data_IF_508885252903
#
_entry.id   IF_508885252903
#
_cell.length_a   1.000
_cell.length_b   1.000
_cell.length_c   1.000
_cell.angle_alpha   90.00
_cell.angle_beta   90.00
_cell.angle_gamma   90.00
#
_symmetry.space_group_name_H-M   'P 1'
#
loop_
_entity.id
_entity.type
_entity.pdbx_description
1 polymer ?
#
# COMPACT_ATOMS: atom_id res chain seq x y z
N UNK A 1 -12.27 -20.26 12.41
CA UNK A 1 -12.39 -20.62 10.63
C UNK A 1 -11.90 -19.73 9.77
N UNK A 2 -12.10 -18.05 9.85
CA UNK A 2 -11.79 -17.53 9.24
C UNK A 2 -10.07 -16.84 8.35
N UNK A 3 -9.18 -17.36 9.82
CA UNK A 3 -7.69 -17.32 9.77
C UNK A 3 -7.16 -18.49 8.76
N UNK A 4 -8.18 -19.39 9.01
CA UNK A 4 -7.50 -20.68 8.11
C UNK A 4 -7.99 -19.96 6.48
N UNK A 5 -8.99 -19.53 6.55
CA UNK A 5 -9.43 -19.21 4.79
C UNK A 5 -8.58 -18.27 4.18
N UNK A 6 -7.81 -17.32 5.18
CA UNK A 6 -6.47 -16.22 4.91
C UNK A 6 -5.23 -17.20 4.57
N UNK A 7 -5.38 -17.90 4.91
CA UNK A 7 -3.91 -18.84 5.20
C UNK A 7 -4.00 -19.21 3.56
N UNK A 8 -5.36 -19.85 2.89
CA UNK A 8 -5.31 -20.40 1.53
C UNK A 8 -5.53 -19.64 0.61
N UNK A 9 -6.11 -18.19 0.61
CA UNK A 9 -6.43 -17.23 -0.13
C UNK A 9 -5.22 -17.00 -0.65
N UNK A 10 -4.27 -16.30 0.45
CA UNK A 10 -3.28 -15.55 0.49
C UNK A 10 -1.75 -16.62 -0.20
N UNK A 11 -1.49 -17.50 0.33
CA UNK A 11 -0.40 -18.82 -0.22
C UNK A 11 -0.96 -19.59 -0.71
N UNK A 12 -1.62 -20.03 -1.70
CA UNK A 12 -1.56 -21.30 -2.60
C UNK A 12 -0.61 -21.32 -2.46
N UNK A 13 -0.29 -23.24 -1.89
CA UNK A 13 1.02 -23.50 -2.26
C UNK A 13 0.63 -24.38 -3.95
N UNK A 14 1.41 -23.72 -4.74
CA UNK A 14 2.22 -24.04 -6.19
C UNK A 14 2.82 -24.84 -5.49
N UNK A 15 2.66 -26.48 -6.19
CA UNK A 15 3.62 -27.51 -6.68
C UNK A 15 4.86 -26.93 -7.59
N UNK A 16 6.16 -26.23 -6.55
CA UNK A 16 7.10 -25.91 -7.30
C UNK A 16 7.61 -27.48 -8.41
N UNK A 17 7.33 -28.20 -8.84
CA UNK A 17 7.92 -29.03 -10.12
C UNK A 17 7.08 -29.10 -11.44
N UNK A 18 7.05 -28.13 -12.11
CA UNK A 18 7.33 -28.52 -14.01
C UNK A 18 8.21 -28.99 -14.15
N UNK A 19 8.92 -29.65 -14.10
CA UNK A 19 10.73 -30.47 -14.61
C UNK A 19 9.99 -31.47 -15.67
N UNK A 20 10.11 -30.96 -17.12
CA UNK A 20 9.68 -32.15 -18.19
C UNK A 20 9.43 -33.54 -17.67
N UNK A 21 7.89 -33.82 -18.19
CA UNK A 21 7.58 -35.32 -19.41
C UNK A 21 7.27 -34.43 -20.20
N UNK A 22 8.23 -34.78 -21.44
CA UNK A 22 7.74 -34.28 -22.92
C UNK A 22 6.37 -35.96 -22.71
N UNK A 23 5.07 -35.39 -22.99
CA UNK A 23 4.12 -36.40 -23.59
C UNK A 23 4.22 -35.28 -24.77
N UNK A 24 3.52 -35.95 -25.78
CA UNK A 24 3.00 -35.60 -26.80
C UNK A 24 2.02 -35.69 -27.49
N UNK A 25 0.82 -34.54 -27.17
CA UNK A 25 -0.31 -34.52 -27.08
C UNK A 25 -0.67 -33.06 -27.28
N UNK A 26 -0.68 -32.66 -28.95
CA UNK A 26 -0.97 -31.10 -29.42
C UNK A 26 -2.33 -31.69 -28.79
N UNK A 27 -2.70 -30.90 -27.86
CA UNK A 27 -3.96 -30.11 -27.48
C UNK A 27 -3.45 -28.67 -26.62
N UNK A 28 -3.88 -27.90 -27.90
CA UNK A 28 -4.61 -26.77 -27.60
C UNK A 28 -4.29 -25.99 -26.62
N UNK A 29 -2.90 -25.31 -26.38
CA UNK A 29 -2.68 -24.07 -25.76
C UNK A 29 -3.29 -23.13 -26.15
N UNK A 30 -4.39 -22.74 -25.33
CA UNK A 30 -5.25 -21.52 -25.71
C UNK A 30 -4.38 -20.69 -24.99
N UNK A 31 -3.79 -19.85 -26.23
CA UNK A 31 -2.97 -18.61 -26.25
C UNK A 31 -4.30 -17.48 -25.88
N UNK A 32 -3.74 -16.83 -24.37
CA UNK A 32 -4.17 -15.81 -23.74
C UNK A 32 -3.41 -14.94 -24.70
N UNK A 33 -4.06 -14.22 -25.69
CA UNK A 33 -3.95 -12.73 -26.07
C UNK A 33 -4.26 -11.60 -25.06
N UNK A 34 -3.39 -11.21 -23.77
CA UNK A 34 -4.09 -10.51 -23.41
C UNK A 34 -4.43 -8.65 -24.39
N UNK A 35 -5.01 -8.07 -24.57
CA UNK A 35 -5.57 -7.05 -25.64
C UNK A 35 -4.81 -5.85 -24.19
N UNK A 36 -3.94 -5.30 -24.49
CA UNK A 36 -3.56 -3.70 -23.95
C UNK A 36 -4.11 -2.75 -24.69
N UNK A 37 -5.14 -2.47 -23.47
CA UNK A 37 -6.23 -1.57 -23.62
C UNK A 37 -4.90 0.17 -23.96
N UNK A 38 -5.32 0.86 -24.90
CA UNK A 38 -4.44 2.35 -25.00
C UNK A 38 -5.63 3.11 -24.27
N UNK A 39 -5.00 3.88 -23.30
CA UNK A 39 -5.86 4.61 -22.57
C UNK A 39 -6.08 5.71 -23.80
N UNK A 40 -7.31 6.43 -24.00
CA UNK A 40 -7.63 7.31 -24.68
C UNK A 40 -6.93 8.74 -23.82
N UNK A 41 -6.50 9.74 -25.01
CA UNK A 41 -5.47 10.67 -24.28
C UNK A 41 -6.72 12.01 -23.62
N UNK A 42 -8.47 11.17 -24.02
CA UNK A 42 -9.17 12.42 -22.96
C UNK A 42 -9.29 11.80 -21.86
N UNK A 43 -8.94 10.55 -21.81
CA UNK A 43 -9.18 9.88 -19.88
C UNK A 43 -7.85 10.10 -19.44
N UNK A 44 -6.69 10.67 -19.50
CA UNK A 44 -5.51 10.72 -18.99
C UNK A 44 -5.83 12.12 -18.10
N UNK A 45 -4.90 11.59 -17.11
CA UNK A 45 -4.81 13.39 -15.99
C UNK A 45 -4.16 14.26 -17.20
N UNK A 46 -4.97 15.76 -16.80
CA UNK A 46 -4.01 16.53 -17.65
C UNK A 46 -2.47 16.77 -17.18
N UNK A 47 -1.97 16.79 -16.24
CA UNK A 47 -0.63 16.48 -15.85
C UNK A 47 0.41 15.45 -16.15
N UNK A 48 -0.42 14.62 -16.65
CA UNK A 48 0.53 13.18 -17.20
C UNK A 48 1.60 12.95 -17.68
N UNK A 49 1.90 13.95 -18.53
CA UNK A 49 3.31 13.83 -19.53
C UNK A 49 3.76 15.07 -18.87
N UNK A 50 3.88 15.73 -17.97
CA UNK A 50 4.66 16.87 -17.58
C UNK A 50 5.51 16.46 -16.68
N UNK A 51 5.40 15.65 -15.88
CA UNK A 51 6.62 15.06 -15.03
C UNK A 51 7.55 13.89 -15.67
N UNK A 52 8.91 14.09 -15.58
CA UNK A 52 9.94 13.06 -15.75
C UNK A 52 10.11 12.82 -14.54
N UNK A 53 10.57 10.96 -14.67
CA UNK A 53 11.21 10.37 -13.68
C UNK A 53 12.24 11.26 -12.71
N UNK A 54 12.44 12.06 -11.48
CA UNK A 54 12.79 12.54 -10.43
C UNK A 54 14.59 11.78 -10.44
N UNK A 55 15.54 12.57 -11.06
CA UNK A 55 17.16 12.00 -11.13
C UNK A 55 17.30 12.66 -10.41
N UNK A 56 19.10 12.85 -10.30
CA UNK A 56 19.65 13.10 -8.84
C UNK A 56 19.90 14.64 -9.06
N UNK A 57 20.00 15.24 -10.27
CA UNK A 57 19.36 17.32 -10.83
C UNK A 57 18.17 17.28 -10.05
N UNK A 58 17.55 16.60 -10.45
CA UNK A 58 15.62 17.28 -10.10
C UNK A 58 15.95 17.29 -8.29
N UNK A 59 16.57 16.25 -8.01
CA UNK A 59 16.29 16.14 -6.33
C UNK A 59 17.14 17.23 -5.75
N UNK A 60 18.20 17.08 -5.93
CA UNK A 60 19.24 18.37 -5.39
C UNK A 60 18.59 20.04 -5.42
N UNK A 61 17.39 19.87 -6.46
CA UNK A 61 17.04 21.07 -6.71
C UNK A 61 15.87 21.69 -5.90
N UNK A 62 15.28 20.36 -4.91
CA UNK A 62 14.76 20.20 -4.24
C UNK A 62 15.29 20.66 -3.18
N UNK A 63 16.50 20.40 -2.49
CA UNK A 63 17.05 20.38 -1.16
C UNK A 63 17.32 22.39 -1.50
N UNK A 64 17.85 22.83 -0.21
CA UNK A 64 18.13 24.14 0.30
C UNK A 64 19.76 23.75 0.51
N UNK A 65 20.69 24.75 0.97
CA UNK A 65 21.84 24.64 1.48
C UNK A 65 22.40 23.94 2.50
N UNK A 66 21.53 23.46 3.45
CA UNK A 66 21.24 22.71 4.68
C UNK A 66 21.21 21.26 4.50
N UNK A 67 20.15 20.69 3.10
CA UNK A 67 20.00 19.80 2.72
C UNK A 67 18.42 19.69 3.36
N UNK A 68 17.30 20.43 3.75
CA UNK A 68 16.18 20.27 3.96
C UNK A 68 15.47 20.49 2.74
N UNK A 69 13.67 19.38 2.04
CA UNK A 69 13.52 19.67 1.17
C UNK A 69 12.75 21.05 1.41
N UNK A 70 12.39 21.56 0.33
CA UNK A 70 11.62 22.75 -0.35
C UNK A 70 10.95 22.15 -0.24
N UNK A 71 9.73 22.97 -0.08
CA UNK A 71 8.12 22.83 -0.91
C UNK A 71 7.81 21.52 -0.75
N UNK A 72 8.23 20.26 -0.26
CA UNK A 72 7.67 18.97 -0.04
C UNK A 72 6.55 18.51 -0.36
N UNK A 73 5.48 19.52 -0.66
CA UNK A 73 4.18 19.01 -1.70
C UNK A 73 4.71 18.99 -3.19
N UNK A 74 5.13 20.00 -3.49
CA UNK A 74 5.96 19.95 -5.33
C UNK A 74 6.81 18.52 -5.50
N UNK A 75 7.40 18.34 -4.52
CA UNK A 75 7.97 17.10 -4.90
C UNK A 75 7.51 15.79 -4.79
N UNK A 76 6.12 15.75 -3.82
CA UNK A 76 5.32 14.91 -3.79
C UNK A 76 4.53 14.18 -4.70
N UNK A 77 4.12 15.29 -5.30
CA UNK A 77 3.80 15.85 -6.87
C UNK A 77 4.59 15.24 -7.60
N UNK A 78 6.13 15.84 -8.12
CA UNK A 78 6.52 14.92 -9.08
C UNK A 78 6.94 13.43 -9.13
N UNK A 79 7.15 13.08 -7.71
CA UNK A 79 6.93 11.71 -7.61
C UNK A 79 5.85 10.82 -8.13
N UNK A 80 4.64 11.40 -7.25
CA UNK A 80 3.43 11.24 -8.07
C UNK A 80 2.80 10.48 -9.29
N UNK A 81 3.88 11.79 -10.16
CA UNK A 81 3.63 11.61 -11.37
C UNK A 81 4.22 10.86 -11.94
N UNK A 82 6.28 10.93 -11.65
CA UNK A 82 7.39 11.02 -12.48
C UNK A 82 7.86 9.24 -12.10
N UNK A 83 8.35 9.20 -10.49
CA UNK A 83 8.51 8.27 -10.02
C UNK A 83 9.85 8.39 -9.62
N UNK A 84 10.60 7.94 -8.86
CA UNK A 84 12.01 8.40 -8.85
C UNK A 84 12.88 7.18 -9.54
N UNK A 85 13.89 8.06 -9.85
CA UNK A 85 15.11 7.20 -10.19
C UNK A 85 16.27 5.84 -9.44
N UNK A 86 15.88 4.86 -9.75
CA UNK A 86 16.70 3.87 -9.22
C UNK A 86 17.76 4.05 -8.05
N UNK A 87 18.71 5.03 -8.77
CA UNK A 87 19.64 5.51 -8.41
C UNK A 87 19.93 6.40 -7.21
N UNK A 88 18.36 6.97 -6.65
CA UNK A 88 18.65 8.03 -5.72
C UNK A 88 17.24 7.20 -4.55
N UNK A 89 16.61 6.29 -4.78
CA UNK A 89 15.70 5.87 -4.17
C UNK A 89 16.53 5.53 -2.20
N UNK A 90 17.69 5.17 -2.51
CA UNK A 90 18.22 5.05 -0.74
C UNK A 90 17.90 6.27 -0.42
N UNK A 91 18.14 7.64 -0.82
CA UNK A 91 18.26 8.89 -0.24
C UNK A 91 16.93 9.46 0.16
N UNK A 92 16.25 9.21 -1.04
CA UNK A 92 14.45 9.88 -1.32
C UNK A 92 13.69 8.79 -0.43
N UNK A 93 13.59 7.65 -0.41
CA UNK A 93 12.80 6.78 0.23
C UNK A 93 12.70 6.92 1.77
N UNK A 94 13.96 7.35 2.56
CA UNK A 94 13.69 7.81 4.15
C UNK A 94 12.64 8.90 4.46
N UNK A 95 12.70 9.71 3.20
CA UNK A 95 11.58 10.90 3.35
C UNK A 95 10.12 10.39 3.24
N UNK A 96 10.08 9.70 2.20
CA UNK A 96 8.72 9.12 2.12
C UNK A 96 7.97 8.06 2.78
N UNK A 97 9.12 7.58 3.80
CA UNK A 97 8.49 6.45 4.66
C UNK A 97 8.93 6.91 5.88
N UNK A 98 8.77 8.54 6.24
CA UNK A 98 8.91 9.20 7.50
C UNK A 98 9.89 8.75 8.51
N UNK A 99 11.49 8.29 8.31
CA UNK A 99 12.62 7.89 8.69
C UNK A 99 12.83 9.80 9.12
N UNK A 100 13.11 10.32 7.87
CA UNK A 100 14.03 11.69 8.04
C UNK A 100 11.97 12.53 7.93
N UNK A 101 12.47 13.76 8.71
CA UNK A 101 11.41 14.99 8.41
C UNK A 101 11.98 15.65 6.61
N UNK A 102 11.10 16.17 6.63
CA UNK A 102 11.45 17.10 5.00
C UNK A 102 12.09 18.32 5.74
N UNK A 103 12.08 19.06 6.70
CA UNK A 103 12.89 20.01 7.48
C UNK A 103 13.90 19.89 7.90
N UNK A 104 14.27 18.59 8.16
CA UNK A 104 16.00 18.04 8.75
C UNK A 104 16.85 18.57 7.77
N UNK A 105 17.73 19.14 8.53
CA UNK A 105 19.16 19.71 7.79
C UNK A 105 19.96 18.13 7.76
N UNK A 106 21.02 17.78 6.86
CA UNK A 106 22.20 16.61 6.70
C UNK A 106 22.41 16.20 8.22
N UNK A 107 22.99 17.69 8.63
CA UNK A 107 23.68 17.46 10.08
C UNK A 107 22.57 16.16 11.30
N UNK A 108 21.22 16.99 11.25
CA UNK A 108 20.13 16.17 11.97
C UNK A 108 19.97 15.20 11.41
N UNK A 109 19.69 14.74 10.15
CA UNK A 109 19.87 13.35 9.64
C UNK A 109 21.18 12.59 10.11
N UNK A 110 22.15 12.71 10.01
CA UNK A 110 23.29 11.89 10.44
C UNK A 110 23.08 12.04 11.82
N UNK A 111 23.03 13.13 12.82
CA UNK A 111 22.53 12.37 14.59
C UNK A 111 21.66 11.76 14.38
N UNK A 112 20.70 11.74 13.81
CA UNK A 112 18.84 10.48 13.99
C UNK A 112 19.56 9.86 13.52
N UNK A 113 20.41 9.21 12.32
CA UNK A 113 20.89 8.02 11.98
C UNK A 113 22.10 7.04 13.45
N UNK A 114 22.72 7.78 13.92
CA UNK A 114 23.92 7.13 14.69
C UNK A 114 22.90 7.06 16.22
N UNK A 115 21.80 8.08 16.66
CA UNK A 115 20.68 7.43 17.88
C UNK A 115 19.78 5.94 17.04
N UNK A 116 19.53 6.32 16.02
CA UNK A 116 18.60 5.20 15.64
C UNK A 116 19.22 3.98 15.52
N UNK A 117 20.51 4.29 14.92
CA UNK A 117 21.14 2.57 15.24
C UNK A 117 21.78 2.36 16.58
N UNK A 118 22.04 3.36 17.59
CA UNK A 118 21.63 2.42 18.66
C UNK A 118 20.74 1.63 19.28
N UNK A 119 19.38 2.41 18.97
CA UNK A 119 17.87 1.76 19.45
C UNK A 119 17.89 0.69 18.74
N UNK A 120 18.31 0.63 17.00
CA UNK A 120 18.49 -0.66 16.67
C UNK A 120 19.22 -2.04 17.39
N UNK A 121 20.37 -1.45 17.53
CA UNK A 121 21.19 -2.41 18.60
C UNK A 121 20.30 -3.15 19.86
N UNK A 122 20.01 -1.77 20.72
CA UNK A 122 19.66 -2.42 21.53
C UNK A 122 17.89 -3.22 21.50
N UNK A 123 17.38 -3.09 20.43
CA UNK A 123 16.22 -4.24 20.20
C UNK A 123 16.77 -5.64 19.93
N UNK A 124 18.09 -5.11 19.28
CA UNK A 124 18.60 -6.91 18.74
C UNK A 124 19.16 -7.29 20.39
N UNK A 125 19.65 -6.73 21.20
CA UNK A 125 20.36 -7.35 22.48
C UNK A 125 18.81 -7.53 22.98
N UNK A 126 17.74 -6.92 23.52
CA UNK A 126 16.78 -7.66 23.80
C UNK A 126 16.45 -9.18 23.12
N UNK A 127 16.15 -8.59 21.64
CA UNK A 127 16.19 -10.96 21.22
C UNK A 127 17.30 -11.41 21.36
N UNK A 128 18.29 -10.81 21.94
CA UNK A 128 19.67 -11.94 21.76
C UNK A 128 19.54 -12.50 23.64
N UNK A 129 19.01 -11.39 24.46
CA UNK A 129 18.91 -11.47 26.14
C UNK A 129 17.52 -12.34 26.52
N UNK A 130 16.77 -13.32 25.36
CA UNK A 130 15.32 -14.16 25.92
C UNK A 130 15.88 -14.99 26.72
N UNK A 131 15.13 -15.31 28.30
CA UNK A 131 14.95 -16.17 28.44
C UNK A 131 14.66 -17.82 27.74
N UNK A 132 15.20 -19.02 27.97
CA UNK A 132 14.98 -20.05 27.03
C UNK A 132 13.49 -20.27 26.71
N UNK A 133 12.52 -19.86 28.10
CA UNK A 133 10.72 -19.91 27.95
C UNK A 133 10.72 -18.66 26.46
N UNK A 134 10.98 -17.58 26.90
CA UNK A 134 10.53 -16.43 25.90
C UNK A 134 11.31 -17.09 24.38
N UNK A 135 12.46 -17.38 24.28
CA UNK A 135 13.04 -17.71 23.27
C UNK A 135 12.23 -18.81 22.38
N UNK A 136 11.47 -19.67 23.34
CA UNK A 136 11.39 -20.79 22.80
C UNK A 136 9.48 -20.68 22.03
N UNK A 137 8.44 -19.59 22.85
CA UNK A 137 7.60 -19.09 22.66
C UNK A 137 8.02 -18.22 21.12
N UNK A 138 8.86 -16.84 21.08
CA UNK A 138 8.94 -16.26 19.89
C UNK A 138 9.50 -16.98 19.25
N UNK A 139 10.20 -18.53 19.02
CA UNK A 139 10.68 -19.34 18.29
C UNK A 139 9.18 -19.60 17.27
N UNK A 140 8.43 -20.10 17.94
CA UNK A 140 7.21 -20.94 17.86
C UNK A 140 6.27 -19.73 16.82
N UNK A 141 6.01 -18.54 17.47
CA UNK A 141 5.20 -17.61 17.00
C UNK A 141 5.46 -16.81 15.91
N UNK A 142 6.88 -16.95 15.87
CA UNK A 142 7.49 -15.71 14.98
C UNK A 142 8.32 -16.74 14.20
N UNK A 143 10.33 -16.85 14.83
CA UNK A 143 10.88 -16.72 13.89
C UNK A 143 10.32 -17.98 12.55
N UNK A 144 10.00 -19.05 13.30
CA UNK A 144 9.56 -20.53 12.33
C UNK A 144 8.94 -20.10 10.77
N UNK A 145 8.20 -19.23 11.23
CA UNK A 145 7.80 -18.05 9.50
C UNK A 145 8.11 -17.53 9.37
N UNK A 146 9.37 -16.68 9.73
CA UNK A 146 10.18 -15.74 9.17
C UNK A 146 11.57 -16.61 8.18
N UNK A 147 11.90 -17.75 9.17
CA UNK A 147 12.53 -18.38 8.39
C UNK A 147 12.15 -19.55 7.33
N UNK A 148 10.83 -20.30 7.07
CA UNK A 148 10.49 -20.19 6.37
C UNK A 148 10.27 -18.87 4.72
N UNK A 149 10.32 -17.81 5.09
CA UNK A 149 9.85 -16.63 4.01
C UNK A 149 11.00 -16.33 3.56
N UNK A 150 11.36 -15.98 4.71
CA UNK A 150 12.91 -15.18 3.69
C UNK A 150 13.72 -16.24 2.84
N UNK A 151 13.76 -17.19 3.17
CA UNK A 151 14.55 -18.53 1.83
C UNK A 151 14.17 -18.28 0.71
N UNK A 152 12.61 -18.13 0.44
CA UNK A 152 11.73 -18.18 -0.35
C UNK A 152 11.24 -16.55 -1.50
N UNK A 153 12.15 -15.54 -0.49
CA UNK A 153 11.64 -13.80 -0.80
C UNK A 153 12.79 -13.55 -2.14
N UNK A 154 12.00 -13.56 -2.94
CA UNK A 154 12.92 -12.62 -3.90
C UNK A 154 14.15 -13.26 -4.34
N UNK A 155 14.42 -14.90 -4.10
CA UNK A 155 15.64 -15.30 -4.68
C UNK A 155 16.06 -15.27 -6.17
N UNK A 156 15.40 -14.68 -7.05
CA UNK A 156 15.52 -14.24 -8.49
C UNK A 156 16.68 -13.35 -8.79
N UNK A 157 16.52 -12.39 -7.90
CA UNK A 157 16.90 -11.00 -7.62
C UNK A 157 18.56 -11.35 -7.39
N UNK A 158 19.03 -10.59 -7.96
CA UNK A 158 20.89 -10.52 -7.87
C UNK A 158 20.95 -10.47 -6.51
N UNK A 159 20.57 -9.35 -5.72
CA UNK A 159 20.93 -9.03 -4.02
C UNK A 159 20.73 -10.40 -3.72
N UNK A 160 19.61 -11.22 -3.46
CA UNK A 160 19.17 -12.35 -2.68
C UNK A 160 19.68 -13.84 -3.09
N UNK A 161 20.52 -14.07 -4.69
CA UNK A 161 20.68 -15.14 -5.00
C UNK A 161 22.08 -15.25 -4.72
N UNK A 162 21.67 -16.80 -4.38
CA UNK A 162 22.61 -18.11 -4.31
C UNK A 162 22.34 -18.59 -2.71
N UNK A 163 23.07 -19.84 -2.35
CA UNK A 163 23.29 -20.19 -1.42
C UNK A 163 23.77 -19.31 -0.31
N UNK A 164 23.37 -19.13 1.64
CA UNK A 164 24.03 -18.22 2.36
C UNK A 164 24.33 -17.51 2.04
N UNK A 165 23.71 -16.34 1.17
CA UNK A 165 23.82 -15.08 1.13
C UNK A 165 23.62 -14.04 2.16
N UNK A 166 24.51 -13.65 2.43
CA UNK A 166 24.43 -12.59 3.77
C UNK A 166 23.36 -11.45 3.93
N UNK A 167 22.69 -11.29 2.74
CA UNK A 167 21.46 -10.17 2.59
C UNK A 167 20.30 -11.03 2.89
N UNK A 168 19.94 -11.99 2.70
CA UNK A 168 19.06 -13.30 3.23
C UNK A 168 19.21 -13.48 4.81
N UNK A 169 20.18 -13.19 5.70
CA UNK A 169 20.58 -13.32 6.63
C UNK A 169 20.19 -11.68 7.56
N UNK A 170 20.01 -10.89 6.38
CA UNK A 170 19.97 -9.29 6.88
C UNK A 170 18.44 -8.59 7.08
N UNK A 171 17.62 -9.34 5.57
CA UNK A 171 16.45 -9.55 5.94
C UNK A 171 16.02 -10.16 6.96
N UNK A 172 16.33 -11.29 7.45
CA UNK A 172 16.09 -12.32 8.56
C UNK A 172 15.89 -11.95 9.98
N UNK A 173 16.90 -10.88 10.15
CA UNK A 173 17.56 -10.44 11.36
C UNK A 173 16.36 -8.85 11.54
N UNK A 174 16.36 -8.15 10.53
CA UNK A 174 15.19 -6.72 10.69
C UNK A 174 13.91 -7.45 10.61
N UNK A 175 13.14 -8.59 10.19
CA UNK A 175 12.24 -9.26 10.77
C UNK A 175 12.05 -9.39 12.08
N UNK A 176 12.81 -10.34 12.34
CA UNK A 176 13.07 -10.44 13.58
C UNK A 176 12.91 -9.72 14.96
N UNK A 177 13.90 -8.88 14.45
CA UNK A 177 13.92 -7.77 15.05
C UNK A 177 12.73 -6.80 15.40
N UNK A 178 12.36 -6.50 14.34
CA UNK A 178 10.67 -5.47 14.02
C UNK A 178 9.74 -6.29 14.80
N UNK A 179 9.87 -7.61 15.05
CA UNK A 179 8.80 -8.43 15.71
C UNK A 179 9.09 -8.56 17.29
N UNK A 180 10.32 -8.30 17.68
CA UNK A 180 10.28 -7.89 19.29
C UNK A 180 10.31 -6.36 19.57
N UNK A 181 10.53 -5.07 18.19
CA UNK A 181 10.56 -4.19 18.51
C UNK A 181 8.52 -3.95 18.55
N UNK A 182 7.78 -4.34 18.03
CA UNK A 182 6.52 -4.13 17.67
C UNK A 182 6.03 -5.44 17.84
N UNK A 183 5.79 -6.31 19.22
CA UNK A 183 5.09 -7.46 19.34
C UNK A 183 3.89 -7.49 19.40
N UNK A 184 2.81 -6.19 19.52
CA UNK A 184 1.06 -6.70 18.96
C UNK A 184 1.39 -7.16 17.47
N UNK A 185 2.25 -6.08 16.82
CA UNK A 185 1.95 -6.60 15.44
C UNK A 185 2.75 -8.07 15.13
N UNK A 186 4.09 -7.92 15.60
CA UNK A 186 4.38 -9.94 15.84
C UNK A 186 5.26 -9.98 14.31
N UNK A 187 4.84 -10.80 13.59
CA UNK A 187 5.26 -11.27 12.18
C UNK A 187 4.45 -11.82 11.48
N UNK A 188 3.69 -11.19 10.17
CA UNK A 188 2.56 -11.67 9.27
C UNK A 188 3.65 -12.05 7.83
N UNK A 189 2.93 -13.77 7.41
CA UNK A 189 3.66 -13.73 6.18
C UNK A 189 3.47 -13.25 5.09
N UNK A 190 4.23 -12.77 4.58
CA UNK A 190 4.85 -11.54 3.16
C UNK A 190 5.12 -10.53 3.59
N UNK A 191 5.20 -9.78 4.96
CA UNK A 191 6.49 -8.94 5.64
C UNK A 191 7.65 -8.98 4.73
N UNK A 192 8.41 -10.25 4.36
CA UNK A 192 9.34 -10.68 3.78
C UNK A 192 9.40 -10.07 2.37
N UNK A 193 8.63 -10.11 1.66
CA UNK A 193 8.20 -9.62 0.25
C UNK A 193 8.27 -7.53 0.42
N UNK A 194 8.19 -7.31 1.47
CA UNK A 194 8.14 -5.50 1.84
C UNK A 194 9.54 -4.94 2.14
N UNK A 195 10.01 -6.16 3.08
CA UNK A 195 11.78 -5.86 3.45
C UNK A 195 12.58 -5.99 2.40
N UNK A 196 12.33 -6.84 1.20
CA UNK A 196 13.17 -7.14 0.74
C UNK A 196 13.79 -5.99 -0.42
N UNK A 197 12.61 -5.41 -1.31
CA UNK A 197 12.63 -4.40 -2.15
C UNK A 197 13.71 -3.26 -1.27
N UNK A 198 12.98 -2.86 0.15
CA UNK A 198 13.79 -1.71 0.94
C UNK A 198 15.57 -1.92 0.80
N UNK A 199 14.73 -3.21 1.69
CA UNK A 199 16.93 -3.76 1.77
C UNK A 199 17.90 -3.61 0.69
N UNK A 200 17.26 -3.97 -0.82
CA UNK A 200 17.51 -3.67 -2.02
C UNK A 200 18.36 -2.26 -2.38
N UNK A 201 17.19 -1.25 -2.13
CA UNK A 201 17.33 -0.43 -2.02
C UNK A 201 18.32 0.75 -1.20
N UNK A 202 17.82 0.62 -0.02
CA UNK A 202 19.04 1.71 0.86
C UNK A 202 19.98 0.52 1.21
N UNK A 203 20.05 -0.77 1.41
CA UNK A 203 21.56 -1.23 1.37
C UNK A 203 22.42 -1.05 3.01
N UNK A 204 21.44 -0.75 4.15
CA UNK A 204 22.10 -0.33 5.30
C UNK A 204 20.72 -1.01 6.20
N UNK A 205 21.51 -1.94 7.12
CA UNK A 205 20.31 -2.61 7.87
C UNK A 205 19.46 -2.14 8.53
N UNK A 206 20.41 -1.34 9.24
CA UNK A 206 19.53 -0.10 10.44
C UNK A 206 18.55 0.56 9.94
N UNK A 207 18.95 1.60 8.92
CA UNK A 207 17.94 2.33 7.90
C UNK A 207 16.84 1.64 7.47
N UNK A 208 16.99 0.72 6.68
CA UNK A 208 16.00 -0.20 6.26
C UNK A 208 15.24 -0.54 7.47
N UNK A 209 15.73 -1.08 8.29
CA UNK A 209 14.82 -1.38 9.58
C UNK A 209 14.00 -0.25 9.94
N UNK A 210 14.17 0.86 10.37
CA UNK A 210 13.37 2.41 10.58
C UNK A 210 12.89 2.63 9.11
N UNK A 211 12.85 2.42 8.26
CA UNK A 211 12.24 2.87 6.83
C UNK A 211 11.16 1.51 6.85
N UNK A 212 11.39 0.41 7.13
CA UNK A 212 10.19 -0.73 7.70
C UNK A 212 9.35 -0.38 8.57
N UNK A 213 10.08 0.48 9.38
CA UNK A 213 9.08 0.90 10.94
C UNK A 213 7.95 1.60 10.43
N UNK A 214 8.62 2.89 10.09
CA UNK A 214 7.88 3.69 8.99
C UNK A 214 6.67 3.36 7.93
N UNK A 215 6.80 2.56 6.95
CA UNK A 215 6.87 1.80 6.60
C UNK A 215 5.40 1.35 7.32
N UNK A 216 5.45 0.46 8.32
CA UNK A 216 3.90 -0.34 8.77
C UNK A 216 3.22 0.80 9.95
N UNK A 217 3.82 1.92 10.14
CA UNK A 217 3.26 3.09 11.23
C UNK A 217 2.94 3.98 10.52
N UNK A 218 2.99 4.63 9.51
CA UNK A 218 2.78 5.86 8.94
C UNK A 218 1.86 5.57 7.68
N UNK A 219 1.91 4.44 7.05
CA UNK A 219 1.06 4.36 5.60
C UNK A 219 -0.42 3.59 5.28
N UNK A 220 -1.47 4.00 5.29
CA UNK A 220 -2.43 3.29 5.47
C UNK A 220 -2.44 1.79 4.30
N UNK A 221 -1.71 1.88 3.47
CA UNK A 221 -1.73 0.82 2.50
C UNK A 221 -0.94 -0.24 3.15
N UNK A 222 -0.32 -0.62 4.30
CA UNK A 222 -0.54 -2.01 4.44
C UNK A 222 -1.23 -1.94 5.99
N UNK A 223 -2.43 -2.81 5.29
CA UNK A 223 -3.21 -3.21 5.98
C UNK A 223 -3.00 -4.25 7.39
N UNK A 224 -3.29 -3.54 8.71
CA UNK A 224 -2.66 -4.11 10.18
C UNK A 224 -3.12 -5.63 9.62
N UNK A 225 -2.20 -6.80 10.48
CA UNK A 225 -3.27 -7.35 10.85
C UNK A 225 -4.32 -8.38 11.32
N UNK A 226 -5.16 -6.37 12.32
CA UNK A 226 -6.38 -6.45 12.33
C UNK A 226 -7.06 -6.59 11.28
N UNK A 227 -8.33 -7.47 11.44
CA UNK A 227 -8.96 -7.40 10.32
C UNK A 227 -9.85 -6.12 10.41
N UNK A 228 -9.87 -5.50 11.17
CA UNK A 228 -10.71 -3.95 10.73
C UNK A 228 -10.14 -3.12 9.75
N UNK A 229 -9.06 -2.79 9.62
CA UNK A 229 -8.52 -2.55 8.98
C UNK A 229 -8.42 -2.68 7.56
N UNK A 230 -8.61 -4.31 7.33
CA UNK A 230 -8.87 -4.36 5.62
C UNK A 230 -10.42 -4.31 5.59
N UNK A 231 -11.19 -4.58 6.15
CA UNK A 231 -12.48 -4.45 6.36
C UNK A 231 -12.89 -3.40 6.15
N UNK A 232 -12.49 -2.19 6.32
CA UNK A 232 -12.32 -0.27 6.29
C UNK A 232 -12.15 -0.43 4.64
N UNK A 233 -10.61 -0.99 4.63
CA UNK A 233 -10.31 -0.66 2.67
C UNK A 233 -11.10 -1.15 2.02
N UNK A 234 -11.66 -2.70 2.18
CA UNK A 234 -12.34 -3.19 1.29
C UNK A 234 -14.14 -2.39 1.37
N UNK A 235 -14.36 -2.07 2.24
CA UNK A 235 -15.39 -1.42 2.65
C UNK A 235 -15.31 0.03 1.40
N UNK A 236 -14.36 0.85 1.58
CA UNK A 236 -13.71 2.42 0.46
C UNK A 236 -14.24 1.77 -0.81
N UNK A 237 -13.48 0.28 -1.10
CA UNK A 237 -13.15 -0.17 -2.24
C UNK A 237 -14.37 -0.23 -2.64
N UNK A 238 -15.59 -1.07 -2.51
CA UNK A 238 -16.65 -1.38 -2.79
C UNK A 238 -17.53 -0.48 -3.27
N UNK A 239 -17.37 0.88 -2.39
CA UNK A 239 -18.07 2.38 -2.64
C UNK A 239 -17.59 3.02 -3.91
N UNK A 240 -15.88 2.74 -3.75
CA UNK A 240 -15.40 3.36 -5.32
C UNK A 240 -16.17 2.03 -6.42
N UNK A 241 -16.11 0.95 -6.31
CA UNK A 241 -16.86 0.30 -7.77
C UNK A 241 -17.87 0.40 -7.73
N UNK A 242 -19.30 0.87 -6.87
CA UNK A 242 -20.66 1.46 -6.99
C UNK A 242 -20.93 2.65 -7.66
N UNK A 243 -19.76 3.63 -7.13
CA UNK A 243 -19.61 5.20 -7.89
C UNK A 243 -18.89 5.38 -9.35
N UNK A 244 -17.65 4.59 -9.33
CA UNK A 244 -17.39 4.23 -10.88
C UNK A 244 -17.31 3.16 -11.34
N UNK A 245 -17.58 2.02 -10.96
CA UNK A 245 -17.89 0.76 -11.67
C UNK A 245 -19.16 0.28 -12.05
N UNK A 246 -19.90 0.93 -11.92
CA UNK A 246 -21.25 0.35 -11.70
C UNK A 246 -21.73 -1.05 -12.28
N UNK A 247 -21.46 -1.31 -13.59
CA UNK A 247 -21.79 -2.80 -13.87
C UNK A 247 -21.02 -3.73 -13.50
N UNK A 248 -19.92 -3.43 -12.76
CA UNK A 248 -19.41 -4.60 -12.00
C UNK A 248 -19.80 -4.83 -10.81
N UNK A 249 -19.82 -3.36 -9.92
CA UNK A 249 -20.76 -3.48 -8.89
C UNK A 249 -21.87 -4.21 -8.66
N UNK A 250 -22.85 -3.97 -9.66
CA UNK A 250 -24.15 -5.12 -10.04
C UNK A 250 -23.61 -6.43 -9.79
N UNK A 251 -22.54 -6.71 -11.20
CA UNK A 251 -22.34 -8.24 -11.10
C UNK A 251 -21.78 -8.64 -9.60
N UNK A 252 -21.18 -7.88 -8.78
CA UNK A 252 -20.84 -8.46 -7.62
C UNK A 252 -21.72 -8.73 -6.36
N UNK A 253 -22.69 -7.79 -6.78
CA UNK A 253 -23.93 -7.54 -5.95
C UNK A 253 -25.16 -8.99 -6.14
N UNK A 254 -25.07 -9.69 -7.64
CA UNK A 254 -25.71 -10.62 -7.96
C UNK A 254 -24.91 -11.84 -7.54
N UNK A 255 -23.46 -11.89 -7.16
CA UNK A 255 -22.88 -12.91 -6.30
C UNK A 255 -23.17 -12.95 -4.80
N UNK A 256 -23.44 -12.14 -4.51
CA UNK A 256 -23.98 -12.05 -3.39
C UNK A 256 -22.80 -11.73 -2.21
N UNK A 257 -22.86 -12.27 -1.04
CA UNK A 257 -21.66 -11.70 0.28
C UNK A 257 -20.30 -12.05 -0.33
N UNK A 258 -20.08 -13.55 -1.10
CA UNK A 258 -18.69 -13.71 -1.64
C UNK A 258 -18.69 -12.99 -2.77
N UNK A 259 -19.02 -12.44 -3.71
CA UNK A 259 -19.01 -11.21 -4.14
C UNK A 259 -18.69 -9.98 -3.15
N UNK A 260 -18.87 -9.71 -2.58
CA UNK A 260 -19.14 -8.55 -2.20
C UNK A 260 -17.42 -8.68 -0.89
N UNK A 261 -16.91 -9.74 -0.32
CA UNK A 261 -15.85 -10.10 0.10
C UNK A 261 -14.77 -9.58 -0.72
N UNK A 262 -14.68 -9.13 -2.21
CA UNK A 262 -13.62 -8.59 -3.04
C UNK A 262 -12.08 -9.64 -2.71
N UNK A 263 -12.34 -11.26 -2.29
CA UNK A 263 -11.12 -12.20 -2.19
C UNK A 263 -9.80 -11.53 -3.44
N UNK A 264 -10.22 -11.33 -4.31
CA UNK A 264 -9.17 -11.54 -5.45
C UNK A 264 -8.11 -10.32 -5.09
N UNK A 265 -8.88 -9.10 -4.35
CA UNK A 265 -8.21 -7.59 -4.24
C UNK A 265 -7.39 -8.05 -2.54
N UNK A 266 -7.53 -8.83 -1.47
CA UNK A 266 -6.99 -8.93 -0.53
C UNK A 266 -5.07 -8.85 -0.87
N UNK A 267 -4.93 -10.03 -1.59
CA UNK A 267 -3.53 -10.24 -2.02
C UNK A 267 -2.98 -8.80 -2.71
N UNK A 268 -3.47 -8.21 -3.09
CA UNK A 268 -3.07 -6.87 -4.31
C UNK A 268 -2.35 -5.75 -2.86
N UNK A 269 -3.71 -5.77 -1.62
CA UNK A 269 -4.00 -4.67 -0.83
C UNK A 269 -2.50 -5.11 0.61
N UNK A 270 -2.81 -6.40 1.02
CA UNK A 270 -1.74 -6.97 1.37
C UNK A 270 -0.10 -6.63 1.21
N UNK A 271 -0.10 -7.78 -0.06
CA UNK A 271 1.62 -7.38 -0.11
C UNK A 271 1.70 -6.15 -1.79
N UNK A 272 0.79 -4.92 -1.56
CA UNK A 272 1.42 -3.67 -2.34
C UNK A 272 1.51 -3.85 -3.44
N UNK A 273 0.56 -5.32 -4.29
CA UNK A 273 0.99 -5.06 -5.73
C UNK A 273 2.32 -5.74 -5.82
N UNK A 274 3.02 -6.21 -4.92
CA UNK A 274 4.53 -6.59 -4.99
C UNK A 274 4.30 -7.89 -6.04
N UNK A 275 3.55 -9.05 -5.81
CA UNK A 275 3.53 -10.25 -6.81
C UNK A 275 2.11 -10.13 -7.93
N UNK A 276 2.04 -9.18 -8.35
CA UNK A 276 1.09 -8.85 -9.45
C UNK A 276 1.66 -8.18 -10.48
N UNK A 277 3.15 -7.40 -10.02
CA UNK A 277 3.44 -6.91 -11.14
C UNK A 277 5.04 -7.55 -11.02
N UNK A 278 6.00 -6.84 -11.85
CA UNK A 278 7.39 -6.86 -11.96
C UNK A 278 8.02 -5.94 -11.02
N UNK A 279 8.94 -6.09 -10.38
CA UNK A 279 9.35 -5.22 -9.49
C UNK A 279 9.43 -3.73 -9.85
N UNK A 280 10.30 -3.31 -11.12
CA UNK A 280 10.42 -2.13 -11.38
C UNK A 280 8.70 -1.55 -11.59
N UNK A 281 7.72 -2.18 -12.22
CA UNK A 281 6.15 -1.31 -12.00
C UNK A 281 5.67 -1.47 -10.52
N UNK A 282 5.62 -2.41 -9.71
CA UNK A 282 5.22 -2.46 -8.10
C UNK A 282 6.17 -1.78 -7.77
N UNK A 283 7.06 -0.90 -7.03
CA UNK A 283 7.74 -0.08 -6.75
C UNK A 283 7.67 1.28 -6.90
N UNK A 284 7.33 1.59 -8.28
CA UNK A 284 6.69 2.91 -9.14
C UNK A 284 5.59 3.31 -8.09
N UNK A 285 4.67 1.86 -8.22
CA UNK A 285 3.14 2.05 -7.69
C UNK A 285 3.39 2.45 -6.08
N UNK A 286 4.69 2.18 -5.53
CA UNK A 286 4.46 2.36 -3.89
C UNK A 286 5.26 3.89 -3.75
N UNK A 287 6.29 3.98 -4.83
CA UNK A 287 6.66 5.71 -4.74
C UNK A 287 5.29 6.58 -4.56
N UNK A 288 4.33 5.96 -5.65
CA UNK A 288 3.22 7.29 -6.30
C UNK A 288 2.29 6.80 -4.82
N UNK A 289 1.86 5.74 -4.17
CA UNK A 289 1.32 5.67 -2.94
C UNK A 289 1.88 6.61 -1.76
N UNK A 290 3.14 6.16 -1.36
CA UNK A 290 4.00 7.06 -0.44
C UNK A 290 4.42 8.33 -0.69
N UNK A 291 3.62 8.82 -1.64
CA UNK A 291 3.66 10.58 -2.08
C UNK A 291 2.69 11.13 -1.30
N UNK A 292 1.40 10.40 -1.30
CA UNK A 292 0.52 10.64 0.09
C UNK A 292 -0.44 12.52 -1.11
N UNK A 293 -0.60 12.12 -1.99
CA UNK A 293 -0.26 13.65 -2.88
C UNK A 293 -1.46 14.25 -3.04
N UNK A 294 -2.76 13.36 -3.56
CA UNK A 294 -4.09 13.71 -3.69
C UNK A 294 -4.95 13.07 -2.90
N UNK A 295 -4.18 11.65 -1.90
CA UNK A 295 -4.81 10.84 -1.21
C UNK A 295 -4.38 10.58 -0.47
N UNK A 296 -4.41 9.71 0.73
CA UNK A 296 -3.66 8.44 1.04
C UNK A 296 -4.04 7.22 0.83
N UNK A 297 -5.34 7.10 -0.01
CA UNK A 297 -6.13 5.78 -0.48
C UNK A 297 -5.58 5.43 -2.06
N UNK A 298 -4.31 6.08 -2.26
CA UNK A 298 -3.89 5.71 -4.12
C UNK A 298 -4.15 4.28 -4.21
N UNK A 299 -3.84 3.44 -3.68
CA UNK A 299 -3.70 2.30 -3.58
C UNK A 299 -4.88 1.39 -4.22
N UNK A 300 -6.54 1.96 -3.66
CA UNK A 300 -7.84 1.32 -3.92
C UNK A 300 -7.77 2.29 -5.42
N UNK A 301 -7.35 3.05 -5.70
CA UNK A 301 -7.59 3.48 -6.91
C UNK A 301 -6.87 2.75 -7.87
N UNK A 302 -5.63 1.89 -7.81
CA UNK A 302 -5.24 1.17 -9.07
C UNK A 302 -5.82 -0.03 -8.73
N UNK A 303 -6.51 -0.75 -7.34
CA UNK A 303 -7.08 -1.54 -7.40
C UNK A 303 -8.33 -1.39 -8.53
N UNK A 304 -8.88 -0.38 -8.52
CA UNK A 304 -10.19 -0.29 -9.48
C UNK A 304 -9.69 0.39 -10.96
N UNK A 305 -8.43 0.55 -11.06
CA UNK A 305 -7.85 0.47 -12.34
C UNK A 305 -6.89 -0.72 -12.99
N UNK A 306 -7.16 -1.49 -11.92
CA UNK A 306 -6.67 -3.02 -12.57
C UNK A 306 -8.01 -3.81 -13.59
N UNK A 307 -9.58 -3.62 -12.49
CA UNK A 307 -10.54 -4.15 -12.80
C UNK A 307 -10.74 -3.16 -13.79
N UNK A 308 -10.85 -2.30 -14.23
CA UNK A 308 -11.29 -1.33 -15.65
C UNK A 308 -10.00 -1.66 -16.49
N UNK A 309 -9.68 -2.13 -16.67
CA UNK A 309 -8.39 -2.58 -17.53
C UNK A 309 -8.57 -4.18 -18.04
N UNK A 310 -8.75 -4.70 -17.10
CA UNK A 310 -8.60 -6.25 -17.24
C UNK A 310 -9.72 -7.04 -16.13
N UNK A 311 -11.18 -6.50 -15.78
CA UNK A 311 -11.98 -7.19 -15.80
C UNK A 311 -13.53 -7.17 -16.60
N UNK A 312 -12.89 -6.65 -17.69
CA UNK A 312 -14.29 -6.80 -18.76
C UNK A 312 -14.96 -8.32 -18.95
N UNK A 313 -13.88 -9.09 -19.44
CA UNK A 313 -14.17 -10.72 -19.16
C UNK A 313 -15.02 -11.09 -17.85
N UNK A 314 -14.58 -10.46 -16.84
CA UNK A 314 -15.56 -11.03 -15.70
C UNK A 314 -17.40 -10.82 -15.67
N UNK A 315 -17.51 -9.23 -16.15
CA UNK A 315 -18.80 -9.09 -16.43
C UNK A 315 -19.15 -9.75 -17.79
N UNK A 316 -18.25 -9.72 -18.82
CA UNK A 316 -19.17 -10.12 -19.90
C UNK A 316 -19.69 -11.85 -19.83
N UNK A 317 -18.55 -12.68 -19.43
CA UNK A 317 -18.79 -14.23 -18.81
C UNK A 317 -19.68 -14.25 -17.85
N UNK A 318 -19.94 -13.53 -16.96
CA UNK A 318 -20.61 -14.01 -15.83
C UNK A 318 -20.32 -14.49 -15.02
N UNK A 319 -18.81 -14.53 -14.76
CA UNK A 319 -17.59 -15.08 -13.83
C UNK A 319 -18.42 -15.22 -12.71
N UNK A 320 -18.89 -16.76 -11.58
CA UNK A 320 -18.24 -16.46 -10.78
C UNK A 320 -17.63 -16.48 -9.47
N UNK A 321 -17.27 -16.62 -8.51
CA UNK A 321 -16.38 -15.77 -7.55
C UNK A 321 -14.96 -16.80 -7.60
N UNK A 322 -15.07 -18.29 -7.83
CA UNK A 322 -13.91 -18.60 -8.07
C UNK A 322 -13.30 -18.50 -8.92
N UNK A 323 -14.29 -18.04 -10.50
CA UNK A 323 -13.33 -18.00 -11.55
C UNK A 323 -12.91 -16.93 -11.26
N UNK A 324 -13.63 -15.61 -11.23
CA UNK A 324 -13.01 -14.25 -10.79
C UNK A 324 -11.86 -14.15 -10.03
N UNK A 325 -11.48 -15.26 -9.26
CA UNK A 325 -10.30 -15.13 -8.06
C UNK A 325 -9.51 -15.55 -8.75
N UNK A 326 -9.73 -16.47 -10.14
CA UNK A 326 -8.73 -17.79 -11.00
C UNK A 326 -8.33 -16.34 -11.95
N UNK A 327 -9.41 -15.83 -12.41
CA UNK A 327 -9.24 -14.67 -13.46
C UNK A 327 -8.12 -14.23 -13.49
N UNK A 328 -7.77 -13.13 -12.06
CA UNK A 328 -7.17 -12.02 -11.77
C UNK A 328 -5.85 -12.70 -11.08
N UNK A 329 -5.93 -13.63 -10.74
CA UNK A 329 -4.47 -14.47 -10.18
C UNK A 329 -3.64 -14.86 -11.31
N UNK A 330 -4.74 -15.25 -12.49
CA UNK A 330 -3.76 -15.20 -14.22
C UNK A 330 -2.73 -14.26 -14.86
N UNK A 331 -3.25 -12.98 -14.29
CA UNK A 331 -3.02 -11.73 -14.68
C UNK A 331 -1.54 -11.57 -14.03
N UNK A 332 -1.52 -11.94 -12.73
CA UNK A 332 0.00 -12.16 -12.08
C UNK A 332 1.56 -12.06 -12.74
N UNK A 333 2.27 -10.76 -12.95
CA UNK A 333 3.22 -10.61 -13.80
C UNK A 333 2.97 -10.75 -15.17
N UNK A 334 1.95 -10.24 -15.46
CA UNK A 334 1.07 -10.00 -16.98
C UNK A 334 0.84 -8.78 -16.85
N UNK A 335 0.32 -7.93 -16.26
CA UNK A 335 -0.07 -6.70 -16.41
C UNK A 335 0.56 -5.69 -16.72
N UNK A 336 0.35 -4.26 -17.37
CA UNK A 336 1.22 -3.41 -17.85
C UNK A 336 1.08 -2.32 -16.44
N UNK A 337 2.14 -2.17 -15.77
CA UNK A 337 1.98 -1.41 -14.70
C UNK A 337 1.63 0.58 -14.67
N UNK A 338 2.70 0.80 -15.84
CA UNK A 338 2.88 2.10 -16.57
C UNK A 338 1.00 2.63 -16.94
N UNK A 339 0.66 1.98 -17.60
CA UNK A 339 -0.55 1.92 -17.92
C UNK A 339 -2.28 1.37 -17.00
N UNK A 340 -1.23 0.81 -15.42
CA UNK A 340 -2.77 0.73 -14.24
C UNK A 340 -2.10 2.02 -13.72
N UNK A 341 -1.31 2.66 -13.05
CA UNK A 341 -0.45 3.75 -12.88
C UNK A 341 -1.04 5.04 -13.56
N UNK A 342 -1.02 5.13 -14.57
CA UNK A 342 -2.13 6.78 -15.68
C UNK A 342 -3.09 6.06 -15.67
N UNK A 343 -4.29 5.08 -15.39
CA UNK A 343 -5.59 4.82 -15.14
C UNK A 343 -5.83 5.07 -13.89
N UNK A 344 -5.22 5.03 -12.56
CA UNK A 344 -5.46 5.20 -11.45
C UNK A 344 -5.41 6.68 -11.00
N UNK A 345 -4.33 7.34 -12.00
CA UNK A 345 -4.24 8.88 -11.52
C UNK A 345 -5.51 9.56 -12.53
N UNK A 346 -6.14 9.05 -13.67
CA UNK A 346 -7.16 9.30 -14.04
C UNK A 346 -8.46 9.34 -13.55
N UNK A 347 -8.44 8.05 -13.18
CA UNK A 347 -9.36 7.60 -12.02
C UNK A 347 -9.59 8.89 -10.82
N UNK A 348 -8.68 8.97 -9.84
CA UNK A 348 -8.62 9.90 -8.90
C UNK A 348 -8.87 11.38 -9.09
N UNK A 349 -8.45 11.60 -10.32
CA UNK A 349 -8.39 12.74 -10.91
C UNK A 349 -10.36 13.13 -11.42
N UNK A 350 -11.37 12.12 -11.77
CA UNK A 350 -12.48 12.04 -12.28
C UNK A 350 -13.23 11.75 -11.18
N UNK A 351 -12.42 11.34 -10.12
CA UNK A 351 -12.70 11.53 -8.40
C UNK A 351 -13.40 12.51 -7.72
N UNK A 352 -12.05 12.90 -7.92
CA UNK A 352 -11.97 14.47 -7.45
C UNK A 352 -13.08 15.70 -8.05
N UNK A 353 -13.02 15.38 -9.43
CA UNK A 353 -14.19 16.35 -9.90
C UNK A 353 -15.73 16.49 -9.84
N UNK A 354 -15.87 15.23 -9.51
CA UNK A 354 -17.55 14.89 -8.70
C UNK A 354 -17.55 16.09 -8.02
N UNK A 355 -18.81 16.50 -8.52
CA UNK A 355 -19.38 17.68 -7.14
C UNK A 355 -19.91 17.26 -6.20
N UNK A 356 -20.15 15.60 -5.76
CA UNK A 356 -20.44 15.35 -4.13
C UNK A 356 -20.13 13.56 -4.46
N UNK A 357 -20.10 13.67 -3.19
CA UNK A 357 -18.99 12.18 -2.84
C UNK A 357 -20.10 11.82 -1.32
N UNK A 358 -20.27 10.52 -1.58
CA UNK A 358 -20.57 9.98 0.13
C UNK A 358 -19.96 10.20 1.41
N UNK A 359 -20.51 10.50 2.43
CA UNK A 359 -19.90 10.29 3.47
C UNK A 359 -18.97 9.03 4.26
N UNK A 360 -18.74 8.10 3.31
CA UNK A 360 -18.60 6.59 3.55
C UNK A 360 -16.92 6.83 2.65
N UNK A 361 -16.77 8.00 1.97
CA UNK A 361 -15.94 8.25 1.31
C UNK A 361 -15.03 9.62 1.58
N UNK A 362 -15.63 10.64 2.54
CA UNK A 362 -15.41 11.35 2.61
C UNK A 362 -13.70 11.88 3.05
N UNK A 363 -13.20 10.74 3.52
CA UNK A 363 -11.75 10.93 3.45
C UNK A 363 -10.46 10.11 2.52
N UNK A 364 -11.44 10.32 1.48
CA UNK A 364 -10.31 9.85 0.40
C UNK A 364 -9.48 10.78 -0.52
N UNK A 365 -10.55 11.91 -0.55
CA UNK A 365 -9.87 13.81 -0.67
C UNK A 365 -8.94 13.90 0.03
N UNK A 366 -7.90 14.37 -0.37
CA UNK A 366 -7.08 15.98 0.62
C UNK A 366 -6.78 16.67 -0.15
N UNK A 367 -6.57 18.03 0.75
CA UNK A 367 -6.11 19.33 0.13
C UNK A 367 -4.79 19.27 -0.47
N UNK A 368 -4.25 19.73 -1.57
CA UNK A 368 -2.68 20.16 -2.04
C UNK A 368 -1.84 20.83 -1.30
N UNK A 369 -0.86 21.26 -1.44
CA UNK A 369 -0.19 22.06 -1.47
C UNK A 369 -0.36 23.42 -1.43
N UNK A 370 -0.57 24.58 -0.75
CA UNK A 370 -0.44 25.42 -1.60
C UNK A 370 0.02 26.26 -3.15
N UNK A 371 -0.79 26.92 -3.50
CA UNK A 371 -0.49 27.51 -5.25
C UNK A 371 -0.94 26.23 -5.73
N UNK A 372 -0.83 24.89 -5.42
CA UNK A 372 -1.32 23.52 -6.53
C UNK A 372 -2.85 24.11 -6.80
N UNK A 373 -2.61 24.56 -8.43
CA UNK A 373 -3.77 24.65 -9.60
C UNK A 373 -5.45 23.53 -8.55
N UNK A 374 -4.72 22.19 -8.62
CA UNK A 374 -5.87 21.39 -8.14
C UNK A 374 -6.21 20.81 -7.04
N UNK A 375 -5.60 21.80 -5.80
CA UNK A 375 -6.04 21.93 -4.58
C UNK A 375 -7.30 22.38 -4.50
N UNK A 376 -8.25 22.69 -4.97
CA UNK A 376 -9.39 23.33 -5.08
C UNK A 376 -10.28 22.24 -6.09
N UNK A 377 -9.78 21.22 -6.24
CA UNK A 377 -10.75 20.48 -6.55
C UNK A 377 -11.03 19.25 -5.62
N UNK A 378 -11.74 19.76 -4.79
CA UNK A 378 -12.51 18.74 -3.72
C UNK A 378 -13.68 18.39 -4.20
N UNK A 379 -14.55 17.27 -3.86
CA UNK A 379 -15.69 17.11 -4.39
C UNK A 379 -16.72 17.60 -2.69
N UNK A 380 -17.73 17.63 -2.47
CA UNK A 380 -18.67 18.15 -1.47
C UNK A 380 -19.20 16.58 -0.90
N UNK A 381 -18.71 16.48 0.51
CA UNK A 381 -19.34 15.57 1.05
C UNK A 381 -21.07 15.46 1.48
N UNK A 382 -21.49 14.23 1.02
CA UNK A 382 -23.26 14.27 1.14
C UNK A 382 -23.67 12.88 2.08
N UNK A 383 -24.43 12.68 2.65
CA UNK A 383 -24.97 11.83 4.01
C UNK A 383 -26.64 11.42 3.25
N UNK A 384 -26.48 10.52 2.66
CA UNK A 384 -27.77 10.13 2.24
C UNK A 384 -28.53 9.84 3.18
N UNK A 385 -28.37 9.43 4.52
CA UNK A 385 -29.18 8.84 5.99
C UNK A 385 -28.88 7.18 6.12
N UNK A 386 -28.55 6.27 4.66
CA UNK A 386 -28.85 4.90 4.66
C UNK A 386 -27.75 4.09 5.51
N UNK A 387 -27.30 4.78 6.20
CA UNK A 387 -26.04 3.68 7.23
C UNK A 387 -26.45 4.24 8.86
N UNK A 388 -25.77 3.05 9.70
CA UNK A 388 -26.48 3.07 10.41
C UNK A 388 -25.84 4.03 11.57
N UNK A 389 -24.94 4.97 11.52
CA UNK A 389 -24.40 6.07 12.31
C UNK A 389 -25.18 7.03 11.16
N UNK A 390 -26.12 7.42 10.83
CA UNK A 390 -26.50 8.45 9.85
C UNK A 390 -26.81 9.50 10.68
N UNK A 391 -27.94 9.51 11.79
CA UNK A 391 -28.27 10.15 12.65
C UNK A 391 -26.79 11.05 13.60
N UNK A 392 -25.78 10.59 13.41
CA UNK A 392 -24.18 11.05 14.13
C UNK A 392 -23.48 11.57 13.32
N UNK A 393 -24.16 11.74 11.76
CA UNK A 393 -22.67 11.70 10.66
C UNK A 393 -22.66 13.54 10.60
N UNK A 394 -21.41 14.09 10.45
CA UNK A 394 -21.47 15.34 10.46
C UNK A 394 -21.60 15.66 9.06
N UNK A 395 -21.89 14.90 8.15
CA UNK A 395 -22.47 15.24 6.83
C UNK A 395 -23.75 15.19 6.52
N UNK A 396 -24.51 15.00 7.82
CA UNK A 396 -25.99 14.54 7.26
C UNK A 396 -26.60 16.21 7.72
N UNK A 397 -27.51 16.57 6.29
CA UNK A 397 -28.01 17.66 6.26
C UNK A 397 -29.61 17.88 7.13
N UNK A 398 -29.09 18.30 8.33
CA UNK A 398 -30.21 19.40 9.04
C UNK A 398 -31.75 19.74 7.83
N UNK A 399 -32.81 18.38 7.99
CA UNK A 399 -34.08 18.32 7.89
C UNK A 399 -34.41 19.03 9.39
N UNK A 400 -35.23 19.88 9.46
CA UNK A 400 -35.95 20.42 10.45
C UNK A 400 -35.79 20.06 12.07
N UNK A 401 -35.84 21.25 12.84
CA UNK A 401 -35.75 20.93 14.22
C UNK A 401 -37.12 19.90 14.86
N UNK A 402 -37.01 18.89 15.13
CA UNK A 402 -38.01 18.09 16.45
C UNK A 402 -37.81 18.58 17.27
N UNK A 403 -38.64 18.52 18.32
CA UNK A 403 -38.80 19.50 19.75
C UNK A 403 -38.06 18.55 21.03
N UNK A 404 -37.43 19.48 21.63
CA UNK A 404 -36.69 19.22 23.14
C UNK A 404 -37.05 17.80 23.72
N UNK A 405 -36.29 16.63 23.45
CA UNK A 405 -35.77 15.63 23.75
C UNK A 405 -34.31 15.18 24.34
N UNK A 406 -33.93 15.31 25.39
CA UNK A 406 -32.21 14.97 25.94
C UNK A 406 -31.48 14.01 25.09
N UNK A 407 -30.50 14.44 24.35
CA UNK A 407 -29.88 13.25 23.41
C UNK A 407 -29.04 12.45 24.43
N UNK A 408 -29.20 11.20 24.05
CA UNK A 408 -28.29 10.29 24.67
C UNK A 408 -26.87 10.56 24.06
N UNK A 409 -25.99 10.76 24.88
CA UNK A 409 -24.85 11.18 24.67
C UNK A 409 -24.05 10.10 24.02
N UNK A 410 -23.66 10.54 22.67
CA UNK A 410 -22.93 9.87 21.79
C UNK A 410 -21.41 9.98 22.28
N UNK A 411 -20.74 8.80 22.93
CA UNK A 411 -19.11 9.30 23.17
C UNK A 411 -18.79 8.80 21.79
N UNK A 412 -17.74 10.13 21.41
CA UNK A 412 -17.04 10.20 20.36
C UNK A 412 -16.30 8.90 20.18
N UNK A 413 -16.38 7.94 19.22
CA UNK A 413 -15.53 6.73 18.94
C UNK A 413 -13.84 7.43 18.51
N UNK A 414 -13.10 7.07 19.54
CA UNK A 414 -12.06 7.59 19.36
C UNK A 414 -11.45 7.91 17.91
N UNK A 415 -11.25 8.88 16.99
CA UNK A 415 -10.69 8.73 16.00
C UNK A 415 -9.33 8.99 16.67
N UNK A 416 -8.59 8.22 15.30
CA UNK A 416 -7.35 7.83 15.57
C UNK A 416 -5.93 9.09 15.86
N UNK A 417 -6.41 9.23 17.30
CA UNK A 417 -5.42 10.26 17.36
C UNK A 417 -3.84 10.02 16.75
N UNK A 418 -4.13 10.97 15.61
CA UNK A 418 -2.49 11.37 15.36
C UNK A 418 -1.45 11.50 16.12
N UNK A 419 -0.95 10.60 16.21
CA UNK A 419 0.14 10.53 17.09
C UNK A 419 1.19 11.56 16.57
N UNK A 420 1.53 12.61 16.99
CA UNK A 420 2.50 13.59 16.93
C UNK A 420 3.48 13.29 18.01
N UNK A 421 4.49 12.19 17.16
CA UNK A 421 5.53 11.57 17.78
C UNK A 421 7.20 12.52 17.68
N UNK A 422 6.84 13.76 16.70
CA UNK A 422 7.92 14.97 16.64
C UNK A 422 7.62 15.97 17.62
N UNK A 423 7.66 16.18 18.74
CA UNK A 423 7.87 17.08 19.41
C UNK A 423 9.45 16.91 20.27
N UNK A 424 10.00 17.55 19.50
CA UNK A 424 11.58 17.85 19.86
C UNK A 424 11.38 19.57 21.47
N UNK A 425 11.41 18.30 22.46
CA UNK A 425 11.50 19.12 23.15
C UNK A 425 12.87 20.39 23.63
N UNK A 426 12.88 21.00 23.10
CA UNK A 426 14.40 21.90 23.75
C UNK A 426 14.32 22.58 25.24
N UNK A 427 15.31 20.94 25.73
CA UNK A 427 15.56 21.40 27.04
C UNK A 427 16.77 22.43 27.23
N UNK A 428 16.36 23.87 27.89
CA UNK A 428 17.15 24.45 28.13
C UNK A 428 18.57 24.28 28.67
#
# INVERSE_FOLDING_TARGET
>A
MRAYLLGKVLFPSFPTRLCARQVSDEKSCMQFSIQRSTLPSAESHPEEKLYRRLDVTTWLRHLNQNGQVEEEYKLRKAIFFGGIDPSIRGEVWPFLLHYYSYDSTSQEREAWRLQKRTHYHDVQQRRLSMSPEEHSDFWRKVQFTVDKDVVRTDRSNQFFRGDNNPNVEIMRRILLNYAVFNPDMGYCQGMSDLVAPLLTEIQDESDTFWCFVGLMENTIFISSPRDDDMERQLMYLRELLRLMLPDFHQHLMALGEDGLQLLFCHRWILLCFKREFPDTDALRMWEACWAHYQTDYFHLFLCVAIIVLYGEDVTDQQLATDQMLLHFSNLSMHMNGELVLRKARSLLYQFRLLPRIPCSLHDLCKLCGPGMWDSRYIPAVECSGEHPDSRCCPYGGTSTPLPSSPAPSCSPSRGAKSRDIFTFRKQS
#
